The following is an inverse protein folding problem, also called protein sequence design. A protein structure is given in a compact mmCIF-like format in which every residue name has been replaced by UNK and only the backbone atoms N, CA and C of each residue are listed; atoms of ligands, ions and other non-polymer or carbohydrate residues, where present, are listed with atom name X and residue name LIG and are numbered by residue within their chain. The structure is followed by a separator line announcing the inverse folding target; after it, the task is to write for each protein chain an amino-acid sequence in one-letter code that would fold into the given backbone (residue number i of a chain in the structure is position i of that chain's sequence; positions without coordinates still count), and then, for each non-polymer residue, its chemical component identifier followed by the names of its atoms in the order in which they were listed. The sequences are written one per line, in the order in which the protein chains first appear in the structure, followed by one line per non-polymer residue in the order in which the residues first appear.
data_IF_058131564565
#
_entry.id   IF_058131564565
#
_cell.length_a   1.000
_cell.length_b   1.000
_cell.length_c   1.000
_cell.angle_alpha   90.00
_cell.angle_beta   90.00
_cell.angle_gamma   90.00
#
_symmetry.space_group_name_H-M   'P 1'
#
loop_
_entity.id
_entity.type
_entity.pdbx_description
1 polymer ?
#
# COMPACT_ATOMS: atom_id res chain seq x y z
N UNK A 1 4.44 1.27 12.43
CA UNK A 1 2.92 0.53 12.56
C UNK A 1 3.64 0.16 11.15
N UNK A 2 2.37 -1.53 11.51
CA UNK A 2 2.21 -1.86 10.23
C UNK A 2 1.48 -1.50 9.32
N UNK A 3 1.32 -1.82 8.01
CA UNK A 3 0.34 -1.14 7.32
C UNK A 3 0.50 -2.22 6.02
N UNK A 4 -1.30 -2.69 5.45
CA UNK A 4 -1.06 -3.42 4.67
C UNK A 4 -2.83 -2.93 3.68
N UNK A 5 -2.51 -2.76 2.84
CA UNK A 5 -3.50 -2.81 1.29
C UNK A 5 -3.06 -3.77 0.10
N UNK A 6 -4.58 -3.94 -0.36
CA UNK A 6 -4.64 -4.59 -1.75
C UNK A 6 -5.01 -4.16 -2.70
N UNK A 7 -4.47 -4.18 -3.87
CA UNK A 7 -5.03 -4.13 -5.58
C UNK A 7 -6.59 -3.84 -4.91
N UNK A 8 -7.10 -3.48 -5.92
CA UNK A 8 -8.32 -2.95 -6.56
C UNK A 8 -9.05 -4.49 -7.03
N UNK A 9 -10.05 -5.28 -6.30
CA UNK A 9 -10.38 -6.50 -6.46
C UNK A 9 -9.36 -7.67 -6.33
N UNK A 10 -7.85 -7.60 -5.40
CA UNK A 10 -6.78 -8.30 -5.56
C UNK A 10 -6.72 -9.16 -7.04
N UNK A 11 -6.71 -7.95 -7.67
CA UNK A 11 -5.63 -8.28 -9.60
C UNK A 11 -4.73 -8.22 -9.15
N UNK A 12 -3.82 -9.07 -9.75
CA UNK A 12 -2.35 -9.46 -9.82
C UNK A 12 -1.43 -7.63 -10.42
N UNK A 13 -1.87 -6.88 -10.39
CA UNK A 13 -1.41 -5.71 -11.11
C UNK A 13 -0.04 -5.61 -11.15
N UNK A 14 0.71 -6.09 -10.11
CA UNK A 14 1.63 -5.51 -9.69
C UNK A 14 2.81 -6.04 -10.27
N UNK A 15 2.51 -7.57 -10.29
CA UNK A 15 3.33 -8.35 -11.45
C UNK A 15 4.57 -8.14 -12.16
N UNK A 16 5.64 -7.97 -11.91
CA UNK A 16 6.74 -7.41 -12.47
C UNK A 16 6.83 -6.01 -12.48
N UNK A 17 6.02 -5.44 -11.34
CA UNK A 17 6.52 -3.97 -11.21
C UNK A 17 6.61 -3.65 -9.56
N UNK A 18 7.11 -4.67 -8.78
CA UNK A 18 7.17 -4.58 -7.12
C UNK A 18 8.44 -3.85 -7.35
N UNK A 19 9.30 -3.89 -7.87
CA UNK A 19 10.55 -2.74 -7.53
C UNK A 19 10.21 -1.49 -7.50
N UNK A 20 9.52 -1.25 -8.84
CA UNK A 20 8.79 0.38 -9.54
C UNK A 20 8.25 0.87 -7.99
N UNK A 21 7.15 -0.24 -7.40
CA UNK A 21 6.07 0.30 -6.34
C UNK A 21 6.75 0.72 -4.68
N UNK A 22 8.14 -0.43 -4.62
CA UNK A 22 8.78 -0.27 -3.75
C UNK A 22 9.61 1.35 -3.88
N UNK A 23 10.21 1.43 -5.22
CA UNK A 23 10.53 3.06 -4.85
C UNK A 23 9.60 4.07 -4.86
N UNK A 24 8.60 3.85 -5.39
CA UNK A 24 7.59 5.11 -5.46
C UNK A 24 7.33 5.43 -4.05
N UNK A 25 7.00 4.16 -3.06
CA UNK A 25 6.82 4.40 -2.12
C UNK A 25 7.69 4.95 -0.58
N UNK A 26 8.85 4.49 -1.19
CA UNK A 26 10.19 5.33 -0.51
C UNK A 26 10.33 6.61 -0.54
N UNK A 27 10.39 7.00 -2.27
CA UNK A 27 10.16 8.67 -2.42
C UNK A 27 8.85 9.02 -1.48
N UNK A 28 7.78 8.85 -1.68
CA UNK A 28 6.76 9.46 -0.63
C UNK A 28 6.87 9.75 0.94
N UNK A 29 7.49 8.98 1.51
CA UNK A 29 7.83 8.74 2.85
C UNK A 29 9.24 9.55 3.17
N UNK A 30 9.93 9.55 2.08
CA UNK A 30 11.33 10.30 2.21
C UNK A 30 11.05 12.20 1.93
N UNK A 31 10.06 12.23 1.20
CA UNK A 31 9.72 13.74 1.20
C UNK A 31 8.24 14.11 2.65
N UNK A 32 8.21 12.48 3.31
CA UNK A 32 7.82 13.20 4.05
C UNK A 32 8.17 13.13 5.63
N UNK A 33 9.24 12.74 5.20
CA UNK A 33 10.30 12.26 6.67
C UNK A 33 10.21 11.60 7.46
N UNK A 34 9.50 10.67 6.67
CA UNK A 34 8.94 9.02 7.30
C UNK A 34 10.08 8.16 6.89
N UNK A 35 10.52 6.86 7.94
CA UNK A 35 11.29 6.20 7.79
C UNK A 35 10.40 4.93 7.39
N UNK A 36 10.76 4.16 6.22
CA UNK A 36 10.49 2.70 6.21
C UNK A 36 11.34 1.76 6.22
N UNK A 37 11.21 0.78 7.20
CA UNK A 37 11.38 0.33 8.21
C UNK A 37 11.99 -1.06 7.30
N UNK A 38 10.76 -1.37 6.60
CA UNK A 38 10.11 -2.63 5.90
C UNK A 38 9.71 -2.72 4.41
N UNK A 39 9.59 -3.17 3.69
CA UNK A 39 8.25 -2.77 2.75
C UNK A 39 8.48 -4.40 2.20
N UNK A 40 6.95 -4.86 1.66
CA UNK A 40 7.16 -6.03 1.04
C UNK A 40 6.15 -5.97 -0.22
N UNK A 41 6.33 -6.18 -1.76
CA UNK A 41 5.04 -5.61 -2.61
C UNK A 41 5.34 -7.15 -3.20
N UNK A 42 3.92 -7.40 -3.03
CA UNK A 42 3.50 -9.02 -3.92
C UNK A 42 2.49 -8.29 -5.02
N UNK A 43 2.30 -9.21 -5.88
CA UNK A 43 1.72 -8.60 -7.10
C UNK A 43 0.21 -8.34 -6.91
N UNK A 44 -0.49 -8.54 -5.67
CA UNK A 44 -1.76 -7.89 -5.34
C UNK A 44 -1.97 -7.69 -3.88
N UNK A 45 -0.97 -7.00 -3.56
CA UNK A 45 -0.71 -6.18 -1.84
C UNK A 45 0.14 -5.64 -1.81
N UNK A 46 0.36 -4.68 -0.83
CA UNK A 46 1.70 -3.99 -0.16
C UNK A 46 1.56 -4.17 1.55
N UNK A 47 2.52 -4.50 1.94
CA UNK A 47 2.91 -4.64 3.16
C UNK A 47 4.07 -3.69 3.75
N UNK A 48 3.96 -3.08 4.65
CA UNK A 48 5.02 -2.23 5.17
C UNK A 48 4.92 -2.12 6.38
N UNK A 49 6.08 -1.48 6.96
CA UNK A 49 6.43 -1.29 7.86
C UNK A 49 7.19 0.13 8.46
N UNK A 50 6.25 0.77 8.55
CA UNK A 50 7.06 2.28 8.70
C UNK A 50 6.81 3.17 9.89
N UNK A 51 8.04 4.05 10.63
CA UNK A 51 7.85 5.07 11.72
C UNK A 51 8.20 6.51 11.20
N UNK A 52 7.32 6.80 12.15
CA UNK A 52 6.38 8.21 12.01
C UNK A 52 6.25 8.90 12.91
N UNK A 53 6.43 10.09 13.03
CA UNK A 53 5.93 11.09 14.46
C UNK A 53 5.20 10.62 15.18
N UNK A 54 4.80 10.24 16.75
CA UNK A 54 3.48 9.98 17.11
C UNK A 54 2.69 10.67 16.92
N UNK A 55 2.46 12.37 16.36
CA UNK A 55 1.24 13.05 16.28
C UNK A 55 0.87 12.90 15.17
N UNK A 56 1.32 12.40 13.80
CA UNK A 56 0.60 11.69 12.88
C UNK A 56 0.12 10.61 13.16
N UNK A 57 -1.56 10.75 12.51
CA UNK A 57 -2.25 9.76 12.80
C UNK A 57 -2.45 8.84 11.42
N UNK A 58 -2.83 7.50 11.72
CA UNK A 58 -2.19 6.18 11.02
C UNK A 58 -3.10 6.22 9.66
N UNK A 59 -4.35 7.47 9.87
CA UNK A 59 -5.19 7.69 8.62
C UNK A 59 -4.37 8.34 7.63
N UNK A 60 -3.62 9.04 8.36
CA UNK A 60 -2.53 10.66 7.28
C UNK A 60 -1.56 9.71 6.30
N UNK A 61 -1.10 8.64 7.65
CA UNK A 61 0.17 8.11 6.33
C UNK A 61 -0.50 6.73 5.78
N UNK A 62 -1.92 6.49 5.79
CA UNK A 62 -2.07 5.53 5.01
C UNK A 62 -2.77 6.36 3.34
N UNK A 63 -3.61 7.41 3.55
CA UNK A 63 -3.84 8.18 3.02
C UNK A 63 -2.61 8.72 2.37
N UNK A 64 -1.67 9.31 2.71
CA UNK A 64 -0.18 9.66 1.92
C UNK A 64 0.10 8.43 1.04
N UNK A 65 0.57 7.46 1.91
CA UNK A 65 1.53 6.42 1.29
C UNK A 65 0.35 5.50 -0.12
N UNK A 66 -0.82 5.33 0.86
CA UNK A 66 -1.82 4.98 -0.44
C UNK A 66 -1.98 5.69 -1.53
N UNK A 67 -3.02 6.72 -1.53
CA UNK A 67 -2.92 7.86 -2.07
C UNK A 67 -2.38 8.11 -3.12
N UNK A 68 -0.92 8.87 -2.93
CA UNK A 68 -0.02 8.93 -3.69
C UNK A 68 0.54 7.77 -4.94
N UNK A 69 1.09 6.66 -3.84
CA UNK A 69 1.32 6.17 -4.82
C UNK A 69 0.75 4.87 -5.84
N UNK A 70 -0.70 5.09 -5.63
CA UNK A 70 -1.41 4.37 -6.23
C UNK A 70 -1.77 5.55 -7.74
N UNK A 71 -1.59 6.70 -7.40
CA UNK A 71 -1.56 7.76 -8.47
C UNK A 71 -0.46 8.02 -9.34
N UNK A 72 1.04 7.72 -8.41
CA UNK A 72 1.66 7.85 -9.27
C UNK A 72 1.87 6.75 -10.40
N UNK A 73 1.51 5.97 -9.57
CA UNK A 73 1.64 4.00 -10.50
C UNK A 73 0.81 4.34 -11.80
N UNK A 74 -0.72 4.56 -12.08
CA UNK A 74 -1.61 5.37 -12.95
C UNK A 74 -0.84 6.13 -13.77
N UNK A 75 0.00 6.53 -13.48
CA UNK A 75 0.57 7.82 -14.18
C UNK A 75 2.09 6.98 -15.30
N UNK A 76 1.87 6.90 -14.42
CA UNK A 76 3.32 6.05 -15.25
C UNK A 76 2.75 4.93 -16.07
N UNK A 77 1.85 4.07 -15.66
CA UNK A 77 1.42 3.25 -16.09
C UNK A 77 -0.37 3.54 -16.31
N UNK A 78 -0.51 4.15 -17.74
CA UNK A 78 -2.07 4.35 -17.94
C UNK A 78 -3.01 3.66 -18.29
N UNK A 79 -2.13 2.17 -19.13
CA UNK A 79 -2.76 1.33 -19.66
C UNK A 79 -3.31 0.67 -18.41
N UNK A 80 -3.47 0.85 -17.07
CA UNK A 80 -4.29 0.18 -16.00
C UNK A 80 -4.90 1.09 -15.13
N UNK A 81 -5.59 2.14 -15.90
CA UNK A 81 -6.73 2.84 -15.69
C UNK A 81 -8.22 2.57 -16.60
N UNK A 82 -8.81 2.41 -15.21
CA UNK A 82 -9.83 1.65 -15.66
C UNK A 82 -11.41 2.18 -15.18
N UNK A 83 -12.14 2.68 -15.73
CA UNK A 83 -12.76 3.12 -15.40
C UNK A 83 -14.11 2.64 -14.53
N UNK A 84 -14.39 0.89 -14.89
CA UNK A 84 -15.00 0.17 -14.23
C UNK A 84 -14.10 -0.17 -12.50
N UNK A 85 -13.04 0.24 -12.28
CA UNK A 85 -12.47 -0.03 -11.10
C UNK A 85 -12.74 1.46 -10.24
N UNK A 86 -13.15 3.03 -10.78
CA UNK A 86 -13.13 4.20 -10.51
C UNK A 86 -11.91 4.89 -10.85
N UNK A 87 -10.88 4.21 -11.67
CA UNK A 87 -9.46 4.58 -12.02
C UNK A 87 -8.63 3.74 -10.68
N UNK A 88 -9.33 3.54 -9.90
CA UNK A 88 -8.21 3.53 -8.93
C UNK A 88 -7.59 2.28 -9.02
N UNK A 89 -6.50 2.57 -8.27
CA UNK A 89 -5.25 1.01 -8.29
C UNK A 89 -5.56 0.30 -6.94
N UNK A 90 -5.76 0.77 -5.79
CA UNK A 90 -6.45 0.38 -4.63
C UNK A 90 -7.61 -0.27 -4.32
N UNK A 91 -7.97 -1.00 -3.38
CA UNK A 91 -9.23 -1.22 -2.51
C UNK A 91 -9.32 -0.22 -1.51
N UNK A 92 -10.79 0.35 -1.63
CA UNK A 92 -10.69 1.29 -0.14
C UNK A 92 -10.34 0.99 1.07
N UNK A 93 -9.93 -0.77 1.43
CA UNK A 93 -9.42 -0.81 2.93
C UNK A 93 -8.53 -0.73 2.92
N UNK A 94 -7.84 -0.61 4.20
CA UNK A 94 -6.33 -1.50 4.68
C UNK A 94 -6.43 -1.96 6.14
N UNK A 95 -5.08 -2.51 6.25
CA UNK A 95 -5.42 -3.17 7.62
C UNK A 95 -4.34 -2.16 8.35
N UNK A 96 -4.16 -1.59 10.03
CA UNK A 96 -2.78 -0.98 10.48
C UNK A 96 -2.93 -1.98 11.54
N UNK A 97 -1.79 -2.36 12.38
CA UNK A 97 -1.79 -2.95 13.25
C UNK A 97 -0.02 -1.70 14.01
N UNK A 98 -0.11 -1.53 15.70
CA UNK A 98 1.14 -0.73 16.02
C UNK A 98 2.63 -1.28 16.33
N UNK A 99 3.19 -1.09 16.08
CA UNK A 99 4.96 -1.60 16.28
C UNK A 99 4.56 -2.58 16.97
N UNK A 100 5.33 -3.63 16.87
CA UNK A 100 4.97 -5.02 17.08
C UNK A 100 4.99 -6.43 16.47
N UNK A 101 4.82 -7.13 16.94
CA UNK A 101 4.91 -8.92 15.98
C UNK A 101 3.46 -8.71 15.53
N UNK A 102 3.07 -8.84 13.71
CA UNK A 102 2.14 -9.15 13.57
C UNK A 102 2.08 -10.62 12.43
N UNK A 103 1.44 -11.05 13.13
CA UNK A 103 1.77 -13.04 12.06
C UNK A 103 1.17 -12.53 10.92
N UNK A 104 2.02 -13.80 10.58
CA UNK A 104 1.19 -14.16 8.97
C UNK A 104 0.19 -14.18 8.48
N UNK A 105 -0.47 -15.35 9.63
CA UNK A 105 -2.08 -15.47 9.70
C UNK A 105 -2.63 -14.50 10.01
N UNK A 106 -2.43 -13.10 10.44
CA UNK A 106 -3.29 -12.35 10.71
C UNK A 106 -3.03 -11.10 9.02
N UNK A 107 -2.10 -11.36 8.34
CA UNK A 107 -1.89 -10.47 7.35
C UNK A 107 -2.53 -11.26 6.36
N UNK A 108 -2.78 -12.56 6.37
CA UNK A 108 -3.20 -13.68 5.15
C UNK A 108 -4.77 -13.43 5.36
N UNK A 109 -5.12 -13.58 6.44
CA UNK A 109 -6.99 -13.13 6.99
C UNK A 109 -7.42 -12.04 6.42
N UNK A 110 -6.73 -10.78 6.49
CA UNK A 110 -7.06 -9.29 5.89
C UNK A 110 -7.29 -9.60 4.70
N UNK A 111 -6.13 -10.26 3.99
CA UNK A 111 -6.19 -10.23 2.94
C UNK A 111 -6.89 -10.97 1.84
N UNK A 112 -7.26 -12.25 2.21
CA UNK A 112 -8.21 -13.26 2.01
C UNK A 112 -9.52 -12.85 2.20
N UNK A 113 -9.79 -11.73 2.99
CA UNK A 113 -11.62 -11.54 3.45
C UNK A 113 -11.78 -10.41 2.68
N UNK A 114 -11.12 -9.78 1.75
CA UNK A 114 -11.32 -8.73 1.09
C UNK A 114 -11.88 -9.05 -0.15
N UNK A 115 -12.91 -8.24 -0.11
CA UNK A 115 -14.01 -8.24 -1.70
C UNK A 115 -14.47 -7.63 -2.00
N UNK A 116 -13.61 -6.48 -2.34
CA UNK A 116 -14.19 -5.32 -2.71
C UNK A 116 -13.95 -4.83 -4.72
#
# INVERSE_FOLDING_TARGET
MHIVWISKYRRSILNGYQDEMKDILKSIAQKKQWEILAVEVMPDHVHLFVSVPPSIAPSEVVKALKGQSGRQFLINHPEFTDERYDNSLWAPSYFVASAGEVSAETIKAYIEGQYD
#
